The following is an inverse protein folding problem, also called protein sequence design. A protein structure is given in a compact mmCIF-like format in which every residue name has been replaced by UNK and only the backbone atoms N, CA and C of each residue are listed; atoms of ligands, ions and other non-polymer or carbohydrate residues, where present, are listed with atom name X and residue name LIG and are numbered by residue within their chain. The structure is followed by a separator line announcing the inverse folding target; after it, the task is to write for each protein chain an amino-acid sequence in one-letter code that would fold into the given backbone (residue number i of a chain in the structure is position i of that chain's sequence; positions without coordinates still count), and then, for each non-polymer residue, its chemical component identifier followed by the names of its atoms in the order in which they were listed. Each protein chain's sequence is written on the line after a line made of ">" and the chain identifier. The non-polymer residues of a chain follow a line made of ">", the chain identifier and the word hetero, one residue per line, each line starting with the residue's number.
data_IF_652104440566
#
_entry.id   IF_652104440566
#
_cell.length_a   1.000
_cell.length_b   1.000
_cell.length_c   1.000
_cell.angle_alpha   90.00
_cell.angle_beta   90.00
_cell.angle_gamma   90.00
#
_symmetry.space_group_name_H-M   'P 1'
#
loop_
_entity.id
_entity.type
_entity.pdbx_description
1 polymer ?
#
# COMPACT_ATOMS: atom_id res chain seq x y z
N UNK A 1 28.26 -31.66 -5.08
CA UNK A 1 27.02 -31.61 -6.23
C UNK A 1 25.85 -31.77 -5.58
N UNK A 2 25.18 -30.17 -5.02
CA UNK A 2 23.84 -30.42 -4.10
C UNK A 2 23.02 -30.71 -4.84
N UNK A 3 22.20 -32.19 -4.83
CA UNK A 3 21.31 -32.22 -5.24
C UNK A 3 19.92 -32.26 -4.61
N UNK A 4 19.13 -31.00 -5.28
CA UNK A 4 17.80 -30.13 -4.65
C UNK A 4 16.43 -31.75 -4.77
N UNK A 5 16.67 -31.90 -4.02
CA UNK A 5 15.46 -33.28 -4.14
C UNK A 5 14.05 -32.25 -3.57
N UNK A 6 13.53 -32.33 -5.75
CA UNK A 6 11.87 -31.92 -5.54
C UNK A 6 11.55 -32.74 -4.94
N UNK A 7 10.37 -33.13 -3.52
CA UNK A 7 9.31 -33.50 -3.00
C UNK A 7 8.22 -32.93 -3.88
N UNK A 8 7.30 -34.19 -4.28
CA UNK A 8 6.38 -33.44 -4.65
C UNK A 8 5.21 -33.44 -3.28
N UNK A 9 4.89 -32.15 -3.35
CA UNK A 9 3.92 -31.72 -1.95
C UNK A 9 2.71 -31.25 -2.52
N UNK A 10 1.60 -31.87 -1.85
CA UNK A 10 0.10 -31.67 -1.89
C UNK A 10 -0.49 -31.06 -0.37
N UNK A 11 -0.93 -30.30 -1.01
CA UNK A 11 -2.02 -29.45 -0.04
C UNK A 11 -3.46 -29.24 0.00
N UNK A 12 -4.19 -29.45 0.34
CA UNK A 12 -5.40 -28.93 1.00
C UNK A 12 -6.04 -27.98 0.58
N UNK A 13 -6.46 -26.95 0.01
CA UNK A 13 -6.71 -25.56 -0.36
C UNK A 13 -8.61 -25.23 -0.57
N UNK A 14 -8.69 -24.12 -0.17
CA UNK A 14 -10.01 -23.53 -0.33
C UNK A 14 -10.37 -23.13 -1.64
N UNK A 15 -11.38 -23.32 -2.33
CA UNK A 15 -11.60 -22.74 -3.63
C UNK A 15 -11.89 -21.43 -3.79
N UNK A 16 -11.06 -20.43 -4.35
CA UNK A 16 -11.56 -19.51 -4.42
C UNK A 16 -12.09 -18.41 -5.56
N UNK A 17 -11.79 -19.25 -6.95
CA UNK A 17 -11.82 -19.27 -8.29
C UNK A 17 -11.85 -20.54 -9.39
N UNK A 18 -12.50 -21.05 -10.33
CA UNK A 18 -12.32 -21.61 -10.63
C UNK A 18 -11.40 -21.84 -12.07
N UNK A 19 -10.53 -23.25 -12.33
CA UNK A 19 -9.40 -23.23 -13.35
C UNK A 19 -8.68 -24.18 -12.69
N UNK A 20 -7.55 -24.24 -13.58
CA UNK A 20 -5.90 -25.06 -13.69
C UNK A 20 -4.90 -24.21 -13.78
N UNK A 21 -4.08 -23.94 -12.76
CA UNK A 21 -2.99 -23.20 -13.05
C UNK A 21 -1.76 -24.01 -13.35
N UNK A 22 -0.95 -24.36 -14.27
CA UNK A 22 0.27 -24.78 -14.23
C UNK A 22 1.52 -23.59 -14.38
N UNK A 23 2.73 -23.91 -13.51
CA UNK A 23 3.68 -22.59 -13.72
C UNK A 23 4.57 -22.87 -13.09
N UNK A 24 5.53 -21.82 -12.99
CA UNK A 24 6.48 -21.67 -11.98
C UNK A 24 6.24 -20.74 -10.93
N UNK A 25 6.75 -21.14 -9.76
CA UNK A 25 6.38 -20.60 -8.63
C UNK A 25 7.38 -18.89 -8.54
N UNK A 26 6.71 -17.94 -8.56
CA UNK A 26 6.66 -16.48 -8.41
C UNK A 26 6.53 -16.24 -6.74
N UNK A 27 7.36 -16.52 -5.80
CA UNK A 27 7.82 -15.99 -4.48
C UNK A 27 7.93 -14.50 -4.20
N UNK A 28 6.21 -13.82 -4.39
CA UNK A 28 6.50 -12.80 -3.94
C UNK A 28 6.53 -12.44 -2.06
N UNK A 29 7.65 -12.54 -1.76
CA UNK A 29 8.28 -12.01 -0.60
C UNK A 29 8.16 -10.38 -0.09
N UNK A 30 7.67 -10.71 1.38
CA UNK A 30 7.82 -9.22 1.81
C UNK A 30 8.91 -8.91 1.68
N UNK A 31 9.89 -8.16 1.04
CA UNK A 31 11.27 -8.15 1.08
C UNK A 31 10.44 -6.89 2.36
N UNK A 32 11.53 -6.92 3.98
CA UNK A 32 11.32 -6.06 4.70
C UNK A 32 12.56 -5.00 4.55
N UNK A 33 12.17 -4.25 3.15
CA UNK A 33 12.38 -3.01 2.90
C UNK A 33 11.97 -1.78 3.35
N UNK A 34 10.86 -1.87 3.70
CA UNK A 34 9.90 -1.23 4.31
C UNK A 34 10.50 -0.08 5.67
N UNK A 35 11.28 -0.95 6.35
CA UNK A 35 12.11 -0.57 7.29
C UNK A 35 13.56 0.30 6.71
N UNK A 36 13.75 0.55 5.80
CA UNK A 36 14.33 1.17 5.78
C UNK A 36 14.15 2.69 5.18
N UNK A 37 14.69 3.68 6.44
CA UNK A 37 14.46 5.08 6.51
C UNK A 37 15.68 5.64 5.59
N UNK A 38 15.54 5.22 4.23
CA UNK A 38 15.77 5.67 2.97
C UNK A 38 14.62 6.88 2.44
N UNK A 39 15.00 8.33 2.25
CA UNK A 39 13.96 9.07 2.22
C UNK A 39 14.39 10.55 2.16
N UNK A 40 13.88 11.45 0.99
CA UNK A 40 13.82 12.42 0.78
C UNK A 40 13.06 13.16 2.29
N UNK A 41 13.07 14.58 3.00
CA UNK A 41 12.30 15.07 3.51
C UNK A 41 11.82 16.59 2.41
N UNK A 42 11.56 16.21 0.90
CA UNK A 42 10.99 17.16 0.15
C UNK A 42 9.69 17.08 0.25
N UNK A 43 9.04 17.88 0.24
CA UNK A 43 7.26 18.17 -0.09
C UNK A 43 7.25 17.81 -1.29
N UNK A 44 7.95 17.54 -2.79
CA UNK A 44 7.68 17.48 -4.27
C UNK A 44 7.56 16.16 -4.35
N UNK A 45 8.78 15.78 -3.47
CA UNK A 45 8.80 14.16 -3.81
C UNK A 45 7.34 13.18 -3.41
N UNK A 46 7.05 13.68 -2.45
CA UNK A 46 5.96 13.14 -1.48
C UNK A 46 4.68 13.23 -2.19
N UNK A 47 4.14 14.52 -2.67
CA UNK A 47 3.29 14.81 -3.60
C UNK A 47 3.38 13.93 -5.11
N UNK A 48 4.53 14.04 -5.34
CA UNK A 48 4.34 13.00 -6.91
C UNK A 48 4.48 11.80 -6.40
N UNK A 49 4.63 11.38 -5.38
CA UNK A 49 4.67 9.85 -5.21
C UNK A 49 3.10 9.72 -4.80
N UNK A 50 2.07 10.38 -4.06
CA UNK A 50 0.83 10.51 -3.67
C UNK A 50 -0.49 10.58 -4.75
N UNK A 51 0.62 11.59 -6.25
CA UNK A 51 -0.03 11.70 -7.38
C UNK A 51 -0.28 10.13 -8.33
N UNK A 52 1.30 9.66 -8.54
CA UNK A 52 1.45 8.77 -9.18
C UNK A 52 0.35 7.56 -8.37
N UNK A 53 0.05 7.34 -6.91
CA UNK A 53 -0.50 6.30 -6.47
C UNK A 53 -2.27 6.55 -6.90
N UNK A 54 -2.46 7.73 -6.66
CA UNK A 54 -3.51 8.44 -7.27
C UNK A 54 -3.95 7.39 -9.07
N UNK A 55 -3.27 8.16 -9.75
CA UNK A 55 -2.95 7.74 -11.19
C UNK A 55 -3.31 5.85 -11.42
N UNK A 56 -2.61 5.19 -10.59
CA UNK A 56 -2.49 3.81 -10.52
C UNK A 56 -3.31 3.32 -9.79
N UNK A 57 -4.13 3.69 -8.96
CA UNK A 57 -5.64 3.70 -8.52
C UNK A 57 -6.67 3.79 -9.65
N UNK A 58 -6.65 5.06 -9.73
CA UNK A 58 -7.83 5.01 -11.31
C UNK A 58 -7.71 4.49 -12.34
N UNK A 59 -6.62 3.45 -12.44
CA UNK A 59 -6.12 2.95 -13.64
C UNK A 59 -6.72 1.06 -13.09
N UNK A 60 -6.80 1.00 -12.27
CA UNK A 60 -7.36 -0.25 -11.37
C UNK A 60 -8.90 -0.11 -11.37
N UNK A 61 -9.41 1.22 -11.03
CA UNK A 61 -10.90 0.98 -10.69
C UNK A 61 -11.71 0.97 -12.55
N UNK A 62 -11.06 1.35 -13.28
CA UNK A 62 -11.12 1.29 -14.72
C UNK A 62 -11.54 -0.59 -15.11
N UNK A 63 -10.94 -1.21 -14.26
CA UNK A 63 -10.91 -2.57 -15.06
C UNK A 63 -11.23 -3.81 -14.06
N UNK A 64 -12.14 -2.74 -12.86
CA UNK A 64 -12.78 -3.89 -12.14
C UNK A 64 -14.25 -4.21 -12.09
N UNK A 65 -14.82 -4.67 -10.59
CA UNK A 65 -16.06 -5.13 -10.41
C UNK A 65 -16.44 -4.06 -9.44
N UNK A 66 -17.68 -3.51 -9.35
CA UNK A 66 -18.38 -2.76 -8.75
C UNK A 66 -17.95 -2.85 -7.20
N UNK A 67 -17.56 -3.84 -6.23
CA UNK A 67 -17.45 -3.73 -5.09
C UNK A 67 -15.58 -3.10 -4.86
N UNK A 68 -15.17 -3.79 -6.11
CA UNK A 68 -13.70 -3.36 -6.21
C UNK A 68 -13.42 -2.50 -6.51
N UNK A 69 -14.24 -1.48 -7.11
CA UNK A 69 -14.54 -0.04 -7.55
C UNK A 69 -14.31 0.51 -6.43
N UNK A 70 -15.30 0.37 -5.14
CA UNK A 70 -15.80 1.55 -3.97
C UNK A 70 -14.53 1.04 -3.06
N UNK A 71 -13.49 0.30 -3.14
CA UNK A 71 -12.34 0.07 -2.45
C UNK A 71 -11.75 1.05 -3.05
N UNK A 72 -11.34 1.29 -4.23
CA UNK A 72 -10.41 2.15 -4.96
C UNK A 72 -11.15 3.47 -4.83
N UNK A 73 -12.35 3.97 -5.02
CA UNK A 73 -12.55 5.34 -5.09
C UNK A 73 -12.52 5.77 -3.18
N UNK A 74 -12.46 5.34 -2.68
CA UNK A 74 -12.33 5.33 -1.03
C UNK A 74 -11.35 5.68 -1.11
N UNK A 75 -10.06 5.38 -1.33
CA UNK A 75 -8.27 5.24 -1.29
C UNK A 75 -7.83 6.26 -2.24
N UNK A 76 -8.34 6.67 -3.37
CA UNK A 76 -8.62 7.84 -3.72
C UNK A 76 -9.17 9.36 -3.46
N UNK A 77 -10.25 8.96 -2.44
CA UNK A 77 -11.08 10.02 -1.66
C UNK A 77 -10.26 10.53 -0.58
N UNK A 78 -9.37 9.46 -0.02
CA UNK A 78 -8.17 9.53 1.42
C UNK A 78 -7.20 10.49 0.50
N UNK A 79 -6.29 10.10 -0.29
CA UNK A 79 -5.73 10.81 -1.38
C UNK A 79 -5.62 11.97 -1.11
N UNK A 80 -6.87 13.26 -1.73
CA UNK A 80 -7.10 13.76 -2.08
C UNK A 80 -8.13 14.33 -1.02
N UNK A 81 -8.58 14.58 0.07
CA UNK A 81 -8.63 14.87 1.88
C UNK A 81 -6.93 15.96 2.15
N UNK A 82 -7.34 17.10 2.15
CA UNK A 82 -6.56 18.09 2.99
C UNK A 82 -5.94 17.73 4.50
N UNK A 83 -7.32 17.03 5.22
CA UNK A 83 -6.85 16.61 6.12
C UNK A 83 -6.13 14.98 6.38
N UNK A 84 -5.76 14.14 5.19
CA UNK A 84 -4.52 13.37 6.05
C UNK A 84 -3.51 14.31 5.18
N UNK A 85 -3.33 15.16 4.20
CA UNK A 85 -2.50 15.32 3.57
C UNK A 85 -1.41 16.48 4.23
N UNK A 86 -2.12 17.15 4.34
CA UNK A 86 -1.48 18.28 5.25
C UNK A 86 -1.14 18.14 6.19
N UNK A 87 -1.30 17.54 7.15
CA UNK A 87 -0.15 16.64 8.77
C UNK A 87 0.86 16.08 8.06
N UNK A 88 0.61 15.58 7.19
CA UNK A 88 2.05 14.75 6.43
C UNK A 88 3.03 15.87 5.64
N UNK A 89 2.66 16.73 4.92
CA UNK A 89 3.38 17.91 4.50
C UNK A 89 4.15 18.73 5.68
N UNK A 90 3.57 19.09 6.73
CA UNK A 90 3.45 19.77 7.91
C UNK A 90 5.29 19.18 8.50
N UNK A 91 4.60 18.04 8.61
CA UNK A 91 6.33 17.10 9.62
C UNK A 91 7.29 17.05 8.29
N UNK A 92 7.10 16.72 6.88
CA UNK A 92 7.60 16.64 5.86
C UNK A 92 8.85 18.25 6.04
N UNK A 93 8.18 19.27 6.00
CA UNK A 93 8.80 20.66 6.18
C UNK A 93 9.35 21.05 7.21
N UNK A 94 9.06 20.23 8.52
CA UNK A 94 9.81 19.93 9.80
C UNK A 94 10.81 19.05 9.92
N UNK A 95 11.30 18.80 8.42
CA UNK A 95 12.17 17.94 8.33
C UNK A 95 12.00 16.40 8.73
N UNK A 96 11.21 16.06 9.08
CA UNK A 96 10.45 14.55 8.89
C UNK A 96 10.83 13.69 7.44
N UNK A 97 11.61 12.73 7.34
CA UNK A 97 11.37 11.93 6.07
C UNK A 97 10.08 11.92 5.78
N UNK A 98 9.82 12.11 4.04
CA UNK A 98 8.87 11.67 3.75
C UNK A 98 7.91 10.41 3.84
N UNK A 99 8.86 9.04 4.27
CA UNK A 99 8.10 7.67 4.30
C UNK A 99 7.97 7.50 5.53
N UNK A 100 8.80 8.64 6.94
CA UNK A 100 8.28 8.14 7.87
C UNK A 100 7.12 9.43 8.48
N UNK A 101 7.00 10.10 8.08
CA UNK A 101 5.97 11.23 8.19
C UNK A 101 4.42 10.53 7.68
N UNK A 102 4.64 9.96 6.66
CA UNK A 102 3.97 9.18 6.23
C UNK A 102 3.13 7.81 6.87
N UNK A 103 3.88 7.36 7.30
CA UNK A 103 3.60 6.11 7.87
C UNK A 103 3.04 6.29 9.26
N UNK A 104 3.79 7.58 9.73
CA UNK A 104 3.21 7.88 11.07
C UNK A 104 1.63 8.40 10.85
N UNK A 105 1.20 9.35 10.49
CA UNK A 105 -0.26 9.48 9.82
C UNK A 105 -0.95 8.33 9.55
N UNK A 106 -0.72 7.72 8.97
CA UNK A 106 -1.55 6.04 8.32
C UNK A 106 -1.65 5.53 9.30
N UNK A 107 -0.51 5.53 10.58
CA UNK A 107 -0.60 4.28 11.69
C UNK A 107 -1.46 4.59 12.69
N UNK A 108 -1.30 5.98 12.87
CA UNK A 108 -2.47 6.60 13.75
C UNK A 108 -3.94 6.23 13.11
N UNK A 109 -4.37 6.60 11.85
CA UNK A 109 -5.55 6.44 11.60
C UNK A 109 -6.26 5.23 11.52
N UNK A 110 -5.18 4.53 10.97
CA UNK A 110 -5.36 2.66 11.30
C UNK A 110 -5.94 2.35 12.41
N UNK A 111 -5.38 2.56 13.46
CA UNK A 111 -4.98 2.06 14.84
C UNK A 111 -6.84 3.04 15.12
N UNK A 112 -6.98 4.33 14.97
CA UNK A 112 -8.38 5.12 15.25
C UNK A 112 -9.54 4.20 14.44
N UNK A 113 -9.26 3.70 13.31
CA UNK A 113 -10.59 3.33 12.51
C UNK A 113 -10.75 1.37 12.93
N UNK A 114 -9.61 0.98 13.80
CA UNK A 114 -9.65 -0.43 13.62
C UNK A 114 -10.44 -0.16 15.51
N UNK A 115 -9.94 0.65 16.30
CA UNK A 115 -10.72 1.09 17.51
C UNK A 115 -12.74 1.72 17.98
N UNK A 116 -12.69 2.08 16.45
CA UNK A 116 -13.71 2.66 16.57
C UNK A 116 -14.76 0.96 16.10
N UNK A 117 -16.08 1.72 16.65
CA UNK A 117 -17.18 0.57 17.35
C UNK A 117 -18.00 0.32 16.39
N UNK A 118 -18.11 1.38 14.97
CA UNK A 118 -18.77 0.97 13.45
C UNK A 118 -18.14 0.34 12.83
N UNK A 119 -18.69 -0.50 12.38
CA UNK A 119 -18.31 -1.93 11.14
C UNK A 119 -17.76 -1.40 10.11
N UNK A 120 -17.95 -0.01 9.64
CA UNK A 120 -17.97 0.42 8.27
C UNK A 120 -16.66 0.93 8.73
N UNK A 121 -16.10 1.32 9.73
CA UNK A 121 -14.32 1.68 10.24
C UNK A 121 -13.70 0.52 10.00
N UNK A 122 -14.18 -0.60 11.16
CA UNK A 122 -13.07 -1.12 10.85
C UNK A 122 -13.22 -2.52 9.67
N UNK A 123 -14.17 -2.59 8.67
CA UNK A 123 -13.87 -2.65 7.26
C UNK A 123 -13.22 -2.27 6.58
N UNK A 124 -12.68 -0.93 6.78
CA UNK A 124 -11.78 0.02 5.91
C UNK A 124 -10.70 0.16 6.63
N UNK A 125 -10.20 -0.45 7.48
CA UNK A 125 -8.74 -0.57 7.90
C UNK A 125 -7.77 -1.29 7.27
N UNK A 126 -8.05 -2.18 6.80
CA UNK A 126 -7.64 -2.99 5.82
C UNK A 126 -6.99 -1.97 4.21
N UNK A 127 -8.02 -1.66 3.67
CA UNK A 127 -7.52 -0.48 2.53
C UNK A 127 -6.61 0.52 2.61
N UNK A 128 -7.11 0.97 3.87
CA UNK A 128 -5.55 2.32 4.79
C UNK A 128 -4.41 1.25 4.91
N UNK A 129 -4.12 -0.15 5.50
CA UNK A 129 -2.82 -0.58 5.43
C UNK A 129 -2.50 -0.28 3.65
N UNK A 130 -3.54 -1.05 2.70
CA UNK A 130 -3.14 -0.65 1.38
C UNK A 130 -2.44 0.53 0.37
N UNK A 131 -3.49 1.07 0.94
CA UNK A 131 -2.93 2.53 0.68
C UNK A 131 -1.84 3.02 1.25
N UNK A 132 -1.42 2.99 2.32
CA UNK A 132 -0.29 3.48 3.24
C UNK A 132 1.14 2.56 2.42
N UNK A 133 1.22 0.78 1.90
CA UNK A 133 1.78 0.46 1.15
C UNK A 133 2.04 1.22 -0.32
N UNK A 134 1.32 1.44 -0.61
CA UNK A 134 1.23 1.87 -2.34
C UNK A 134 1.94 3.20 -2.59
N UNK A 135 1.63 4.20 -1.15
CA UNK A 135 2.66 5.09 -1.31
C UNK A 135 3.61 5.02 -1.27
N UNK A 136 3.99 4.47 -0.03
CA UNK A 136 5.28 3.89 0.16
C UNK A 136 6.24 3.48 -1.30
N UNK A 137 5.65 2.41 -1.74
CA UNK A 137 6.57 1.90 -3.08
C UNK A 137 6.69 3.10 -3.64
N UNK A 138 5.75 3.52 -4.34
CA UNK A 138 6.06 5.06 -5.17
C UNK A 138 6.85 6.09 -4.60
N UNK A 139 7.01 6.28 -3.35
CA UNK A 139 7.94 7.02 -2.34
C UNK A 139 9.42 6.48 -2.68
N UNK A 140 9.47 4.62 -2.52
CA UNK A 140 11.28 4.36 -2.74
C UNK A 140 11.44 4.31 -4.35
N UNK A 141 10.63 4.51 -5.55
CA UNK A 141 10.99 4.22 -6.83
C UNK A 141 11.01 5.43 -7.20
N UNK A 142 10.55 6.70 -6.65
CA UNK A 142 11.33 8.27 -6.52
C UNK A 142 12.97 8.13 -6.19
N UNK A 143 12.77 7.69 -4.64
CA UNK A 143 14.33 7.87 -4.13
C UNK A 143 15.12 7.30 -4.72
N UNK A 144 15.59 6.24 -5.33
CA UNK A 144 16.66 5.36 -6.97
C UNK A 144 16.52 6.23 -7.89
N UNK A 145 15.87 7.17 -7.98
CA UNK A 145 16.52 7.73 -9.48
C UNK A 145 17.54 8.91 -9.24
N UNK A 146 18.48 8.66 -8.48
CA UNK A 146 19.28 9.77 -8.40
C UNK A 146 20.62 8.81 -8.14
#
# INVERSE_FOLDING_TARGET
>A
MNKINFSNQSFTAQVVSEGIAIGKILIIGNKTSLEKNHGTSDPSIFLESVQETKSQLKDLALKKSQIEGDILEFQISLLNDSELIEPVLKSIKAKEKCSVAWQKKLDSMIEEFEEETDSYFKARAEDLKDLKKRVLRNLTKNDENF
#
